data_IF_737517375643
#
_entry.id   IF_737517375643
#
_cell.length_a   1.000
_cell.length_b   1.000
_cell.length_c   1.000
_cell.angle_alpha   90.00
_cell.angle_beta   90.00
_cell.angle_gamma   90.00
#
_symmetry.space_group_name_H-M   'P 1'
#
loop_
_entity.id
_entity.type
_entity.pdbx_description
1 polymer ?
#
# COMPACT_ATOMS: atom_id res chain seq x y z
N UNK A 1 31.25 76.47 48.03
CA UNK A 1 31.11 75.35 46.89
C UNK A 1 30.58 73.76 47.47
N UNK A 2 29.61 73.43 47.63
CA UNK A 2 28.93 72.49 48.55
C UNK A 2 28.69 71.18 47.31
N UNK A 3 29.20 69.89 47.64
CA UNK A 3 29.27 68.91 46.64
C UNK A 3 28.61 67.90 47.78
N UNK A 4 26.92 67.89 46.87
CA UNK A 4 26.28 66.79 47.63
C UNK A 4 26.42 65.67 46.72
N UNK A 5 27.38 64.64 47.15
CA UNK A 5 27.01 62.97 46.37
C UNK A 5 25.41 62.30 46.89
N UNK A 6 24.78 62.48 45.71
CA UNK A 6 23.99 61.41 45.43
C UNK A 6 24.07 59.97 45.87
N UNK A 7 23.47 58.76 46.46
CA UNK A 7 23.25 57.33 47.27
C UNK A 7 22.31 57.28 46.04
N UNK A 8 22.92 56.53 44.92
CA UNK A 8 21.89 55.70 44.14
C UNK A 8 21.69 54.49 44.93
N UNK A 9 20.28 54.18 44.69
CA UNK A 9 19.66 53.09 45.50
C UNK A 9 18.42 52.30 44.26
N UNK A 10 18.63 50.90 44.50
CA UNK A 10 18.09 50.10 43.69
C UNK A 10 17.50 49.98 42.19
N UNK A 11 17.81 48.84 41.87
CA UNK A 11 16.78 47.59 41.45
C UNK A 11 17.29 46.72 40.84
N UNK A 12 17.28 45.52 42.04
CA UNK A 12 17.39 44.24 41.59
C UNK A 12 16.64 43.72 40.92
N UNK A 13 16.64 43.31 40.09
CA UNK A 13 15.32 42.85 39.02
C UNK A 13 15.34 40.77 39.50
N UNK A 14 14.31 40.17 39.69
CA UNK A 14 14.44 38.82 39.57
C UNK A 14 14.71 38.06 38.68
N UNK A 15 15.21 36.94 38.57
CA UNK A 15 15.36 35.92 37.71
C UNK A 15 14.37 35.32 37.79
N UNK A 16 14.04 35.38 36.34
CA UNK A 16 12.69 34.29 35.97
C UNK A 16 13.34 32.50 35.89
N UNK A 17 12.42 31.78 37.18
CA UNK A 17 12.84 30.76 36.73
C UNK A 17 12.49 29.78 35.82
N UNK A 18 13.88 29.38 34.95
CA UNK A 18 13.16 28.22 33.99
C UNK A 18 13.04 27.42 34.35
N UNK A 19 12.29 26.76 34.39
CA UNK A 19 11.89 25.05 34.58
C UNK A 19 12.71 23.93 33.72
N UNK A 20 13.09 23.51 34.21
CA UNK A 20 13.16 22.04 33.79
C UNK A 20 12.14 21.36 33.65
N UNK A 21 11.24 21.08 32.25
CA UNK A 21 10.00 20.37 31.98
C UNK A 21 11.08 19.43 30.49
N UNK A 22 11.90 18.80 30.95
CA UNK A 22 12.39 17.28 30.39
C UNK A 22 11.52 16.03 30.16
N UNK A 23 9.70 16.42 29.86
CA UNK A 23 9.05 15.32 29.42
C UNK A 23 9.61 14.67 27.99
N UNK A 24 10.12 13.66 28.29
CA UNK A 24 10.35 12.47 26.94
C UNK A 24 8.92 12.46 26.24
N UNK A 25 8.35 12.54 25.51
CA UNK A 25 7.02 11.98 24.83
C UNK A 25 7.55 10.88 23.99
N UNK A 26 8.17 9.85 24.73
CA UNK A 26 7.79 8.43 24.26
C UNK A 26 6.39 7.85 23.74
N UNK A 27 5.79 8.10 22.40
CA UNK A 27 4.90 7.60 22.02
C UNK A 27 4.54 5.93 21.71
N UNK A 28 4.40 5.80 23.40
CA UNK A 28 3.61 4.78 23.53
C UNK A 28 2.27 4.70 23.82
N UNK A 29 1.27 3.81 22.67
CA UNK A 29 -0.42 4.28 22.53
C UNK A 29 -0.89 3.66 24.35
N UNK A 30 -1.19 4.86 24.81
CA UNK A 30 -1.96 4.57 26.11
C UNK A 30 -3.32 3.34 26.18
N UNK A 31 -2.95 2.70 25.88
CA UNK A 31 -4.03 1.62 26.25
C UNK A 31 -4.92 1.94 27.65
N UNK A 32 -5.67 2.11 27.86
CA UNK A 32 -7.03 2.73 28.44
C UNK A 32 -7.33 1.31 28.81
N UNK A 33 -6.95 0.67 30.52
CA UNK A 33 -7.95 0.22 30.93
C UNK A 33 -7.76 0.93 32.16
N UNK A 34 -9.49 0.82 32.16
CA UNK A 34 -10.03 1.48 33.66
C UNK A 34 -11.35 2.35 33.71
N UNK A 35 -13.12 1.57 33.68
CA UNK A 35 -14.15 1.63 33.00
C UNK A 35 -14.80 3.07 34.17
N UNK A 36 -14.01 4.16 35.12
CA UNK A 36 -13.99 4.97 35.49
C UNK A 36 -13.68 5.80 34.50
N UNK A 37 -12.66 6.04 33.76
CA UNK A 37 -12.42 6.75 32.68
C UNK A 37 -13.35 6.84 31.64
N UNK A 38 -13.66 5.88 31.29
CA UNK A 38 -14.72 5.81 29.54
C UNK A 38 -16.08 6.10 30.59
N UNK A 39 -16.59 6.65 31.44
CA UNK A 39 -17.76 6.71 32.24
C UNK A 39 -17.13 9.04 32.00
N UNK A 40 -16.20 8.99 32.67
CA UNK A 40 -15.96 11.10 32.18
C UNK A 40 -15.80 10.93 30.87
N UNK A 41 -15.08 9.83 30.17
CA UNK A 41 -15.04 10.58 28.91
C UNK A 41 -16.65 10.70 28.19
N UNK A 42 -17.49 9.87 28.55
CA UNK A 42 -18.85 9.58 28.18
C UNK A 42 -19.87 10.95 28.92
N UNK A 43 -19.31 11.13 29.58
CA UNK A 43 -20.22 12.52 30.13
C UNK A 43 -19.56 13.89 29.61
N UNK A 44 -18.73 13.55 29.53
CA UNK A 44 -17.84 14.68 28.61
C UNK A 44 -17.93 15.12 26.77
N UNK A 45 -18.47 14.09 26.72
CA UNK A 45 -18.95 13.95 25.29
C UNK A 45 -20.41 14.43 25.13
N UNK A 46 -21.41 13.60 26.03
CA UNK A 46 -22.38 14.02 26.35
C UNK A 46 -22.97 15.74 26.09
N UNK A 47 -22.18 16.45 27.16
CA UNK A 47 -21.89 17.54 27.66
C UNK A 47 -22.04 18.32 26.69
N UNK A 48 -20.85 17.92 25.44
CA UNK A 48 -20.79 18.59 23.97
C UNK A 48 -21.58 19.37 23.09
N UNK A 49 -22.61 17.56 23.28
CA UNK A 49 -23.43 17.74 21.80
C UNK A 49 -24.59 17.99 22.58
N UNK A 50 -25.03 18.66 23.86
CA UNK A 50 -26.47 19.27 24.77
C UNK A 50 -25.99 20.98 24.20
N UNK A 51 -25.26 21.21 23.78
CA UNK A 51 -25.20 22.79 23.41
C UNK A 51 -25.45 22.90 21.71
N UNK A 52 -25.68 22.16 21.45
CA UNK A 52 -25.60 21.97 20.00
C UNK A 52 -26.77 21.50 19.26
N UNK A 53 -27.90 22.68 19.82
CA UNK A 53 -29.56 22.77 19.27
C UNK A 53 -29.94 22.76 17.62
N UNK A 54 -28.47 22.23 17.06
CA UNK A 54 -28.95 22.91 15.82
C UNK A 54 -29.31 21.58 14.54
N UNK A 55 -30.47 21.64 14.46
CA UNK A 55 -31.03 20.07 13.81
C UNK A 55 -29.90 20.15 11.97
N UNK A 56 -28.80 19.66 12.14
CA UNK A 56 -28.14 19.78 11.08
C UNK A 56 -28.66 18.24 10.40
N UNK A 57 -29.61 19.11 9.21
CA UNK A 57 -30.50 18.04 7.93
C UNK A 57 -29.18 18.14 7.01
N UNK A 58 -28.30 17.15 7.25
CA UNK A 58 -27.51 16.43 6.78
C UNK A 58 -27.96 15.30 6.36
N UNK A 59 -28.57 15.37 4.99
CA UNK A 59 -29.52 14.20 3.90
C UNK A 59 -28.01 13.54 3.95
N UNK A 60 -27.36 12.61 4.65
CA UNK A 60 -27.17 10.93 4.57
C UNK A 60 -27.35 10.12 3.35
N UNK A 61 -27.00 10.24 2.01
CA UNK A 61 -27.38 9.09 0.96
C UNK A 61 -27.07 7.84 2.01
N UNK A 62 -28.89 7.36 2.02
CA UNK A 62 -28.71 5.81 2.65
C UNK A 62 -27.17 4.81 2.07
N UNK A 63 -27.05 3.84 3.10
CA UNK A 63 -25.67 3.09 3.24
C UNK A 63 -26.23 2.34 2.31
N UNK A 64 -26.06 1.64 1.26
CA UNK A 64 -25.97 1.13 0.52
C UNK A 64 -24.64 0.65 -0.45
N UNK A 65 -23.50 1.08 0.45
CA UNK A 65 -21.80 0.94 -0.35
C UNK A 65 -21.46 0.42 1.08
N UNK A 66 -21.06 -1.47 0.84
CA UNK A 66 -20.65 -1.95 1.80
C UNK A 66 -18.80 -1.65 1.58
N UNK A 67 -17.87 -0.92 2.12
CA UNK A 67 -16.88 -0.53 2.30
C UNK A 67 -16.95 -1.69 3.74
N UNK A 68 -16.37 -2.72 3.42
CA UNK A 68 -15.71 -3.22 4.14
C UNK A 68 -14.40 -3.00 4.25
N UNK A 69 -14.26 -2.17 5.18
CA UNK A 69 -12.76 -1.74 6.49
C UNK A 69 -11.66 -3.06 6.93
N UNK A 70 -11.26 -3.89 6.37
CA UNK A 70 -10.37 -5.01 6.93
C UNK A 70 -9.52 -4.54 8.04
N UNK A 71 -9.77 -4.18 9.23
CA UNK A 71 -9.25 -4.31 10.14
C UNK A 71 -8.83 -5.48 10.71
N UNK A 72 -7.75 -5.96 11.07
CA UNK A 72 -7.81 -7.23 11.48
C UNK A 72 -8.11 -7.03 13.64
N UNK A 73 -8.83 -7.28 13.87
CA UNK A 73 -9.54 -7.08 15.40
C UNK A 73 -9.72 -8.36 15.67
N UNK A 74 -9.30 -9.05 16.51
CA UNK A 74 -9.43 -10.48 16.95
C UNK A 74 -10.51 -10.14 17.84
N UNK A 75 -11.65 -9.86 17.72
CA UNK A 75 -13.01 -9.93 18.63
C UNK A 75 -13.06 -11.61 18.30
N UNK A 76 -13.19 -12.15 19.74
CA UNK A 76 -14.09 -13.23 20.33
C UNK A 76 -15.07 -13.23 20.24
N UNK A 77 -15.97 -13.07 19.74
CA UNK A 77 -17.33 -13.23 19.48
C UNK A 77 -17.93 -14.09 20.19
N UNK A 78 -18.50 -14.13 20.97
CA UNK A 78 -19.27 -15.33 21.91
C UNK A 78 -20.52 -15.77 21.25
N UNK A 79 -20.98 -15.80 20.20
CA UNK A 79 -21.93 -16.13 19.20
C UNK A 79 -21.41 -17.74 18.45
N UNK A 80 -21.85 -18.44 19.09
CA UNK A 80 -21.55 -20.08 19.08
C UNK A 80 -21.74 -20.65 17.66
N UNK A 81 -21.08 -20.05 16.16
CA UNK A 81 -21.72 -20.32 14.91
C UNK A 81 -20.49 -20.89 14.48
N UNK A 82 -20.17 -22.01 14.48
CA UNK A 82 -19.14 -22.80 13.84
C UNK A 82 -18.19 -21.64 12.87
N UNK A 83 -17.17 -22.17 14.02
CA UNK A 83 -15.95 -21.07 12.64
C UNK A 83 -15.92 -21.68 11.52
N UNK A 84 -15.86 -21.18 10.66
CA UNK A 84 -15.81 -21.96 9.36
C UNK A 84 -14.26 -22.49 8.68
N UNK A 85 -13.97 -23.80 8.96
CA UNK A 85 -12.83 -24.62 8.74
C UNK A 85 -11.80 -23.34 7.83
N UNK A 86 -10.76 -23.39 8.16
CA UNK A 86 -9.64 -22.09 7.17
C UNK A 86 -9.74 -22.78 6.02
N UNK A 87 -10.29 -22.46 5.22
CA UNK A 87 -9.95 -22.86 3.47
C UNK A 87 -8.67 -23.65 3.17
N UNK A 88 -9.53 -24.57 2.49
CA UNK A 88 -8.42 -25.47 2.03
C UNK A 88 -7.24 -25.07 0.95
N UNK A 89 -6.70 -24.38 1.35
CA UNK A 89 -4.94 -24.00 0.65
C UNK A 89 -4.28 -25.52 0.11
N UNK A 90 -3.61 -25.49 -0.96
CA UNK A 90 -3.15 -26.09 -2.11
C UNK A 90 -1.61 -25.47 -1.61
N UNK A 91 -0.84 -26.11 -0.90
CA UNK A 91 0.74 -25.70 -0.49
C UNK A 91 1.20 -25.50 -1.86
N UNK A 92 1.91 -24.40 -1.92
CA UNK A 92 2.88 -24.13 -3.70
C UNK A 92 4.16 -24.59 -3.40
N UNK A 93 4.58 -25.65 -4.71
CA UNK A 93 5.60 -25.79 -4.78
C UNK A 93 6.65 -25.49 -5.00
N UNK A 94 7.93 -25.24 -4.66
CA UNK A 94 9.17 -24.90 -4.98
C UNK A 94 9.49 -24.38 -6.67
N UNK A 95 8.86 -25.63 -7.17
CA UNK A 95 8.93 -25.79 -8.53
C UNK A 95 8.20 -24.88 -9.49
N UNK A 96 7.03 -24.20 -8.90
CA UNK A 96 5.99 -23.66 -9.45
C UNK A 96 6.35 -22.47 -8.62
N UNK A 97 7.45 -21.79 -7.77
CA UNK A 97 7.65 -20.65 -7.49
C UNK A 97 8.97 -20.59 -8.70
N UNK A 98 9.67 -21.15 -8.98
CA UNK A 98 10.93 -21.25 -9.67
C UNK A 98 10.22 -21.15 -11.16
N UNK A 99 9.33 -21.66 -11.87
CA UNK A 99 8.19 -21.62 -13.39
C UNK A 99 7.91 -20.17 -13.55
N UNK A 100 7.44 -19.36 -12.02
CA UNK A 100 6.51 -18.04 -11.72
C UNK A 100 7.86 -16.90 -11.90
N UNK A 101 9.00 -17.38 -11.12
CA UNK A 101 10.46 -16.34 -11.20
C UNK A 101 10.93 -16.53 -12.88
N UNK A 102 11.10 -17.69 -13.34
CA UNK A 102 11.34 -17.60 -14.41
C UNK A 102 10.08 -16.54 -15.15
N UNK A 103 9.11 -16.50 -15.51
CA UNK A 103 8.13 -15.76 -16.09
C UNK A 103 8.28 -14.76 -15.50
N UNK A 104 9.31 -13.73 -14.87
CA UNK A 104 9.14 -12.51 -14.40
C UNK A 104 8.22 -11.73 -13.26
N UNK A 105 7.72 -12.91 -12.20
CA UNK A 105 7.37 -12.60 -11.25
C UNK A 105 8.21 -12.31 -10.12
N UNK A 106 8.46 -10.87 -9.93
CA UNK A 106 9.50 -10.66 -8.76
C UNK A 106 9.13 -10.67 -7.55
N UNK A 107 7.97 -11.07 -6.87
CA UNK A 107 7.35 -11.69 -5.82
C UNK A 107 8.29 -13.27 -5.80
N UNK A 108 7.52 -14.39 -6.09
CA UNK A 108 8.26 -15.41 -6.44
C UNK A 108 9.76 -15.92 -6.59
N UNK A 109 10.19 -15.22 -7.41
CA UNK A 109 12.01 -14.54 -7.40
C UNK A 109 12.10 -14.00 -6.20
N UNK A 110 11.63 -12.99 -5.14
CA UNK A 110 12.00 -12.62 -3.74
C UNK A 110 11.72 -14.13 -2.86
N UNK A 111 10.82 -14.85 -2.91
CA UNK A 111 10.74 -16.10 -2.22
C UNK A 111 11.77 -16.94 -2.20
N UNK A 112 12.52 -17.47 -3.11
CA UNK A 112 13.40 -17.75 -3.61
C UNK A 112 14.72 -17.54 -3.20
N UNK A 113 15.12 -16.31 -3.05
CA UNK A 113 15.86 -15.51 -2.48
C UNK A 113 16.24 -15.32 -1.14
N UNK A 114 15.20 -14.95 -0.97
CA UNK A 114 15.18 -14.93 1.00
C UNK A 114 15.20 -16.52 1.40
N UNK A 115 14.43 -17.33 0.89
CA UNK A 115 14.56 -19.40 1.24
C UNK A 115 16.11 -19.89 1.18
N UNK A 116 16.99 -19.24 -0.23
CA UNK A 116 18.14 -19.48 -0.18
C UNK A 116 18.99 -18.49 1.19
N UNK A 117 18.95 -17.55 1.01
CA UNK A 117 19.22 -16.92 2.28
C UNK A 117 19.21 -16.90 3.58
N UNK A 118 18.39 -17.94 4.21
CA UNK A 118 17.95 -18.34 5.24
C UNK A 118 18.94 -19.63 5.34
N UNK A 119 18.97 -20.99 4.36
CA UNK A 119 19.62 -21.89 4.10
C UNK A 119 21.17 -21.62 4.24
N UNK A 120 21.38 -20.57 3.47
CA UNK A 120 23.26 -20.20 3.64
C UNK A 120 23.28 -19.37 5.28
N UNK A 121 22.64 -18.98 5.36
CA UNK A 121 23.49 -17.93 6.40
C UNK A 121 22.41 -18.87 8.10
N UNK A 122 21.36 -19.64 8.25
CA UNK A 122 21.05 -20.13 9.41
C UNK A 122 21.70 -21.62 9.51
N UNK A 123 22.50 -22.20 10.55
CA UNK A 123 22.84 -23.31 10.09
C UNK A 123 21.32 -24.22 10.91
N UNK A 124 22.07 -25.81 10.43
CA UNK A 124 20.73 -26.41 10.18
C UNK A 124 20.17 -26.70 11.98
N UNK A 125 19.26 -26.59 12.21
CA UNK A 125 18.59 -26.29 13.26
C UNK A 125 17.27 -25.73 13.45
N UNK A 126 15.92 -25.76 14.38
CA UNK A 126 14.82 -25.51 14.65
C UNK A 126 14.73 -24.20 14.28
N UNK A 127 15.49 -23.61 13.96
CA UNK A 127 15.06 -21.80 13.77
C UNK A 127 15.01 -21.55 12.48
N UNK A 128 16.04 -22.40 11.76
CA UNK A 128 15.87 -22.39 9.95
C UNK A 128 14.57 -23.31 9.33
N UNK A 129 14.54 -23.90 10.23
CA UNK A 129 12.82 -24.76 10.14
C UNK A 129 11.73 -23.50 10.49
N UNK A 130 11.68 -23.30 11.53
CA UNK A 130 10.92 -22.17 11.76
C UNK A 130 10.83 -21.08 10.92
N UNK A 131 11.68 -20.75 10.12
CA UNK A 131 11.45 -19.40 9.46
C UNK A 131 11.32 -19.80 7.71
N UNK A 132 11.99 -21.12 7.03
CA UNK A 132 11.43 -22.01 6.38
C UNK A 132 9.88 -22.10 6.37
N UNK A 133 9.32 -22.47 7.52
CA UNK A 133 7.96 -22.45 7.22
C UNK A 133 7.01 -20.94 7.00
N UNK A 134 7.94 -20.25 7.84
CA UNK A 134 7.22 -19.21 7.62
C UNK A 134 6.93 -18.28 6.44
N UNK A 135 7.78 -18.43 5.38
CA UNK A 135 7.99 -18.03 4.52
C UNK A 135 7.06 -18.90 3.22
N UNK A 136 7.08 -19.78 3.85
CA UNK A 136 6.18 -21.15 2.98
C UNK A 136 4.94 -20.77 2.98
N UNK A 137 4.82 -20.36 4.64
CA UNK A 137 3.19 -19.92 4.57
C UNK A 137 3.03 -18.43 4.16
N UNK A 138 3.66 -17.86 3.87
CA UNK A 138 3.83 -16.87 3.15
C UNK A 138 3.38 -17.24 1.65
N UNK A 139 3.98 -17.41 1.37
CA UNK A 139 3.95 -18.30 -0.41
C UNK A 139 2.77 -18.44 -0.33
N UNK A 140 2.16 -19.56 0.47
CA UNK A 140 0.94 -20.47 0.04
C UNK A 140 -0.18 -18.94 0.47
N UNK A 141 -0.06 -18.34 1.07
CA UNK A 141 -1.02 -16.89 0.93
C UNK A 141 -0.86 -15.95 0.10
N UNK A 142 -0.13 -15.86 -0.69
CA UNK A 142 0.03 -15.13 -1.64
C UNK A 142 -0.10 -15.86 -3.37
N UNK A 143 0.51 -17.42 -3.33
CA UNK A 143 0.02 -17.93 -4.77
C UNK A 143 -0.59 -19.11 -4.41
N UNK A 144 -1.04 -19.60 -3.54
CA UNK A 144 -2.13 -20.98 -3.43
C UNK A 144 -3.57 -20.34 -3.64
N UNK A 145 -3.47 -21.69 -4.58
CA UNK A 145 -4.85 -21.48 -4.98
C UNK A 145 -5.84 -22.31 -4.35
N UNK A 146 -6.96 -21.22 -4.07
CA UNK A 146 -8.26 -22.01 -3.16
C UNK A 146 -8.90 -23.27 -3.60
N UNK A 147 -8.55 -24.38 -3.35
CA UNK A 147 -8.97 -25.43 -3.97
C UNK A 147 -10.77 -25.58 -3.54
N UNK A 148 -11.73 -25.37 -4.32
CA UNK A 148 -12.78 -25.90 -4.10
C UNK A 148 -13.00 -27.23 -3.78
N UNK A 149 -13.66 -27.76 -2.70
CA UNK A 149 -13.59 -29.19 -1.97
C UNK A 149 -14.32 -30.13 -3.10
N UNK A 150 -15.03 -29.61 -4.10
CA UNK A 150 -15.36 -30.24 -5.07
C UNK A 150 -14.19 -31.18 -5.66
N UNK A 151 -13.05 -30.98 -5.96
CA UNK A 151 -12.14 -31.01 -6.58
C UNK A 151 -10.75 -32.24 -5.94
N UNK A 152 -11.41 -32.11 -4.43
CA UNK A 152 -10.30 -33.13 -3.66
C UNK A 152 -10.43 -34.54 -4.00
N UNK A 153 -11.43 -35.03 -4.38
CA UNK A 153 -11.69 -36.54 -4.87
C UNK A 153 -10.92 -37.18 -5.99
N UNK A 154 -10.56 -36.20 -6.76
CA UNK A 154 -10.28 -36.39 -7.91
C UNK A 154 -8.46 -37.18 -8.15
N UNK A 155 -7.55 -36.75 -7.49
CA UNK A 155 -6.08 -36.57 -7.33
C UNK A 155 -5.35 -38.01 -6.57
N UNK A 156 -5.76 -39.11 -6.43
CA UNK A 156 -4.64 -40.18 -6.51
C UNK A 156 -4.78 -40.91 -7.27
N UNK A 157 -3.70 -41.31 -8.12
CA UNK A 157 -3.58 -42.15 -9.63
C UNK A 157 -2.76 -41.29 -10.10
N UNK A 158 -1.85 -40.72 -10.58
CA UNK A 158 -0.64 -40.50 -11.78
C UNK A 158 0.60 -40.26 -10.90
N UNK A 159 1.04 -40.62 -10.69
CA UNK A 159 2.61 -41.49 -10.82
C UNK A 159 2.99 -42.10 -12.16
N UNK A 160 3.11 -41.70 -13.34
CA UNK A 160 3.74 -42.32 -14.28
C UNK A 160 4.39 -41.75 -15.59
N UNK A 161 5.58 -41.68 -15.61
CA UNK A 161 6.67 -41.88 -16.75
C UNK A 161 6.33 -40.35 -17.38
N UNK A 162 7.36 -39.60 -16.95
CA UNK A 162 8.87 -39.38 -17.62
C UNK A 162 8.56 -39.80 -19.26
N UNK A 163 9.54 -39.14 -20.17
CA UNK A 163 9.17 -38.89 -21.01
C UNK A 163 9.84 -37.84 -22.45
N UNK A 164 10.41 -37.35 -22.75
CA UNK A 164 11.10 -36.25 -23.43
C UNK A 164 10.78 -36.45 -24.57
N UNK A 165 10.80 -34.97 -25.47
CA UNK A 165 11.49 -34.96 -26.52
C UNK A 165 10.40 -33.49 -27.35
N UNK A 166 11.39 -32.81 -27.99
CA UNK A 166 10.97 -31.89 -29.26
C UNK A 166 10.25 -30.64 -29.39
N UNK A 167 11.52 -29.50 -28.61
CA UNK A 167 11.29 -28.19 -29.61
C UNK A 167 10.58 -28.42 -31.31
N UNK A 168 9.57 -27.69 -31.62
CA UNK A 168 9.63 -27.14 -32.87
C UNK A 168 9.06 -25.50 -32.68
N UNK A 169 10.46 -24.52 -33.18
CA UNK A 169 10.63 -23.61 -33.87
C UNK A 169 9.18 -23.19 -34.67
N UNK A 170 8.57 -21.66 -34.59
CA UNK A 170 7.36 -21.44 -35.31
C UNK A 170 8.07 -20.04 -35.21
N UNK A 171 8.24 -19.40 -35.47
CA UNK A 171 9.06 -18.02 -36.16
C UNK A 171 8.27 -17.59 -37.39
N UNK A 172 7.38 -16.25 -36.88
CA UNK A 172 7.43 -14.80 -38.18
C UNK A 172 5.79 -14.23 -37.94
N UNK A 173 5.66 -13.27 -37.68
CA UNK A 173 6.52 -11.92 -38.26
C UNK A 173 6.00 -10.76 -37.07
N UNK A 174 6.30 -9.69 -36.51
CA UNK A 174 5.99 -9.16 -36.07
C UNK A 174 7.09 -7.89 -36.01
N UNK A 175 7.48 -7.52 -37.68
CA UNK A 175 8.55 -6.50 -37.86
C UNK A 175 7.74 -5.22 -38.20
N UNK A 176 7.79 -4.06 -36.75
CA UNK A 176 7.69 -2.90 -36.84
C UNK A 176 7.41 -2.01 -35.58
N UNK A 177 8.13 -2.40 -34.56
CA UNK A 177 8.60 -1.26 -33.54
C UNK A 177 10.04 -1.29 -33.19
N UNK A 178 10.88 -1.16 -34.02
CA UNK A 178 11.88 -0.42 -33.73
C UNK A 178 11.84 0.84 -34.36
N UNK A 179 11.28 1.82 -33.19
CA UNK A 179 11.38 2.73 -33.44
C UNK A 179 11.99 3.38 -31.98
N UNK A 180 13.33 4.05 -32.37
CA UNK A 180 14.13 4.43 -31.43
C UNK A 180 13.75 4.85 -29.93
N UNK A 181 14.28 3.88 -29.16
CA UNK A 181 14.05 4.07 -27.71
C UNK A 181 14.78 5.24 -26.65
N UNK A 182 15.19 6.06 -27.74
CA UNK A 182 16.22 6.37 -27.47
C UNK A 182 15.95 7.96 -27.83
N UNK A 183 14.74 8.43 -28.25
CA UNK A 183 14.49 9.98 -28.93
C UNK A 183 13.10 10.91 -28.44
N UNK A 184 12.61 10.13 -27.27
CA UNK A 184 11.34 10.60 -26.84
C UNK A 184 11.00 10.94 -25.42
N UNK A 185 12.19 10.94 -24.88
CA UNK A 185 11.69 11.60 -23.08
C UNK A 185 12.60 12.75 -22.58
N UNK A 186 11.92 13.53 -23.10
CA UNK A 186 12.36 14.98 -22.44
C UNK A 186 11.77 14.89 -20.75
N UNK A 187 12.73 14.41 -20.52
CA UNK A 187 13.49 14.30 -18.73
C UNK A 187 13.32 15.91 -18.16
N UNK A 188 13.01 16.18 -17.06
CA UNK A 188 12.32 17.45 -16.40
C UNK A 188 13.66 16.99 -15.19
N UNK A 189 14.15 17.26 -14.29
CA UNK A 189 14.85 17.01 -12.83
C UNK A 189 13.94 17.76 -12.33
N UNK A 190 13.16 17.37 -10.94
CA UNK A 190 12.24 17.75 -9.83
C UNK A 190 13.04 17.15 -8.74
N UNK A 191 12.69 17.78 -7.81
CA UNK A 191 12.59 17.61 -6.25
C UNK A 191 11.28 16.40 -5.91
N UNK A 192 11.21 15.85 -5.74
CA UNK A 192 10.59 14.95 -4.99
C UNK A 192 10.97 13.89 -3.54
N UNK A 193 9.74 14.28 -2.67
CA UNK A 193 10.13 13.92 -1.12
C UNK A 193 11.98 14.22 -0.77
N UNK A 194 12.45 14.77 -1.23
CA UNK A 194 13.44 15.56 -0.63
C UNK A 194 14.91 15.04 -1.96
N UNK A 195 14.35 14.05 -3.17
CA UNK A 195 15.60 13.47 -3.85
C UNK A 195 15.54 14.49 -5.24
N UNK A 196 16.59 14.47 -5.79
CA UNK A 196 16.49 15.13 -6.97
C UNK A 196 16.19 13.47 -8.12
N UNK A 197 15.05 13.66 -9.00
CA UNK A 197 14.94 12.51 -9.64
C UNK A 197 14.05 13.02 -11.49
N UNK A 198 14.46 12.56 -12.29
CA UNK A 198 14.32 12.84 -13.91
C UNK A 198 12.93 12.54 -13.78
N UNK A 199 12.04 13.19 -13.86
CA UNK A 199 10.70 13.13 -13.90
C UNK A 199 10.28 13.55 -15.53
N UNK A 200 8.89 12.24 -15.70
CA UNK A 200 8.44 12.91 -17.63
C UNK A 200 8.34 14.08 -17.46
N UNK A 201 8.52 14.72 -18.70
CA UNK A 201 8.17 15.97 -18.61
C UNK A 201 5.85 15.99 -18.80
N UNK A 202 5.89 16.72 -19.02
CA UNK A 202 4.15 16.94 -18.28
C UNK A 202 3.15 16.68 -19.94
N UNK A 203 3.77 17.37 -20.89
CA UNK A 203 3.48 16.58 -22.46
C UNK A 203 3.71 15.02 -22.49
N UNK A 204 4.65 14.39 -21.60
CA UNK A 204 5.14 13.45 -22.12
C UNK A 204 3.85 12.11 -21.71
N UNK A 205 3.89 12.92 -19.70
CA UNK A 205 2.54 12.17 -19.10
C UNK A 205 1.46 12.06 -19.71
N UNK A 206 1.08 13.60 -20.60
CA UNK A 206 -0.42 13.66 -21.33
C UNK A 206 -0.22 12.32 -22.22
N UNK A 207 0.50 12.26 -23.37
CA UNK A 207 0.72 11.56 -24.24
C UNK A 207 0.51 10.22 -23.96
N UNK A 208 1.55 9.90 -23.10
CA UNK A 208 1.31 8.55 -22.42
C UNK A 208 -0.23 8.21 -21.57
N UNK A 209 -0.84 8.74 -21.20
CA UNK A 209 -2.26 8.98 -20.32
C UNK A 209 -3.20 8.95 -21.84
N UNK A 210 -3.01 9.67 -22.92
CA UNK A 210 -3.90 9.05 -24.29
C UNK A 210 -3.28 8.43 -24.69
N UNK A 211 -2.72 7.32 -24.51
CA UNK A 211 -2.47 6.19 -25.19
C UNK A 211 -2.99 5.17 -24.76
N UNK A 212 -3.12 5.09 -22.82
CA UNK A 212 -3.72 4.25 -22.45
C UNK A 212 -4.95 4.15 -22.79
N UNK A 213 -6.03 5.60 -22.49
CA UNK A 213 -7.51 5.60 -22.72
C UNK A 213 -7.73 5.28 -23.75
N UNK A 214 -7.05 5.63 -24.97
CA UNK A 214 -7.39 4.94 -26.36
C UNK A 214 -7.46 3.24 -26.67
N UNK A 215 -6.58 3.02 -25.58
CA UNK A 215 -6.43 1.42 -25.75
C UNK A 215 -7.65 0.61 -25.46
N UNK A 216 -8.60 -0.01 -26.39
CA UNK A 216 -9.74 -0.57 -26.56
C UNK A 216 -9.50 -1.84 -25.88
N UNK A 217 -8.27 -2.42 -25.90
CA UNK A 217 -8.16 -3.65 -25.20
C UNK A 217 -8.09 -3.25 -23.39
N UNK A 218 -7.86 -1.88 -22.83
CA UNK A 218 -7.94 -1.94 -21.58
C UNK A 218 -8.78 -1.94 -20.79
N UNK A 219 -8.61 -2.66 -19.82
CA UNK A 219 -10.20 -2.49 -18.74
C UNK A 219 -11.05 -1.39 -18.52
N UNK A 220 -12.34 -1.53 -18.73
CA UNK A 220 -12.86 -0.14 -18.66
C UNK A 220 -12.67 0.60 -17.57
N UNK A 221 -12.11 0.48 -16.59
CA UNK A 221 -11.96 1.08 -15.12
C UNK A 221 -11.13 1.76 -14.82
N UNK A 222 -10.07 1.15 -15.45
CA UNK A 222 -9.03 2.21 -15.98
C UNK A 222 -9.05 2.89 -16.73
N UNK A 223 -9.67 3.04 -18.12
CA UNK A 223 -10.16 4.13 -18.84
C UNK A 223 -10.63 5.24 -18.43
N UNK A 224 -11.88 5.05 -17.32
CA UNK A 224 -12.36 5.49 -17.33
C UNK A 224 -11.52 6.51 -15.51
N UNK A 225 -10.50 5.99 -15.46
CA UNK A 225 -9.53 6.65 -14.39
C UNK A 225 -8.33 8.09 -15.42
N UNK A 226 -7.90 7.67 -16.36
CA UNK A 226 -6.97 8.00 -17.08
C UNK A 226 -7.67 8.76 -18.48
N UNK A 227 -9.38 8.64 -18.38
CA UNK A 227 -10.53 9.85 -18.29
C UNK A 227 -10.18 10.95 -18.11
N UNK A 228 -10.78 10.64 -16.33
CA UNK A 228 -10.57 12.04 -15.08
C UNK A 228 -8.71 12.21 -15.08
N UNK A 229 -8.27 11.40 -15.30
CA UNK A 229 -6.25 11.91 -14.81
C UNK A 229 -6.30 12.93 -15.83
N UNK A 230 -6.98 12.88 -17.62
CA UNK A 230 -6.68 13.67 -18.56
C UNK A 230 -7.61 15.15 -18.34
N UNK A 231 -8.91 14.94 -17.94
CA UNK A 231 -9.74 16.02 -17.54
C UNK A 231 -8.79 16.84 -16.53
N UNK A 232 -8.11 16.51 -15.33
CA UNK A 232 -7.68 16.80 -14.74
C UNK A 232 -6.48 18.09 -14.98
N UNK A 233 -5.81 16.97 -15.78
CA UNK A 233 -4.35 17.82 -16.22
C UNK A 233 -4.98 18.94 -17.03
N UNK A 234 -6.25 18.77 -17.98
CA UNK A 234 -6.72 19.58 -18.73
C UNK A 234 -6.92 21.34 -17.88
N UNK A 235 -7.60 20.78 -16.76
CA UNK A 235 -8.05 22.17 -16.05
C UNK A 235 -7.01 22.69 -15.18
N UNK A 236 -5.92 21.93 -15.28
CA UNK A 236 -4.44 22.22 -14.02
C UNK A 236 -3.51 23.51 -15.32
N UNK A 237 -3.46 22.81 -16.78
CA UNK A 237 -2.46 22.88 -17.93
C UNK A 237 -3.31 23.01 -19.31
N UNK A 238 -4.26 24.56 -19.20
CA UNK A 238 -5.03 25.17 -20.38
C UNK A 238 -4.33 24.75 -21.57
N UNK A 239 -2.74 25.16 -21.51
CA UNK A 239 -2.17 25.24 -22.46
C UNK A 239 -2.36 23.74 -23.18
N UNK A 240 -2.27 22.60 -22.93
CA UNK A 240 -2.22 21.43 -23.33
C UNK A 240 -3.15 21.19 -23.92
N UNK A 241 -4.40 21.83 -24.32
CA UNK A 241 -6.29 21.45 -24.78
C UNK A 241 -5.44 21.12 -26.55
N UNK A 242 -4.40 21.69 -27.31
CA UNK A 242 -4.19 21.17 -28.51
C UNK A 242 -3.92 20.17 -28.43
N UNK A 243 -3.06 19.09 -27.75
CA UNK A 243 -2.63 17.98 -27.83
C UNK A 243 -4.02 16.95 -27.17
N UNK A 244 -4.96 17.11 -26.90
CA UNK A 244 -6.30 16.53 -26.10
C UNK A 244 -7.11 16.17 -27.48
N UNK A 245 -7.25 14.84 -27.40
CA UNK A 245 -8.57 14.28 -28.16
C UNK A 245 -9.56 14.71 -28.33
N UNK A 246 -10.47 15.40 -29.53
CA UNK A 246 -11.33 15.92 -29.44
C UNK A 246 -12.66 15.55 -28.25
N UNK A 247 -12.50 14.12 -28.02
CA UNK A 247 -13.74 13.61 -27.33
C UNK A 247 -13.54 13.77 -25.44
N UNK A 248 -12.47 14.42 -24.83
CA UNK A 248 -11.66 15.28 -24.09
C UNK A 248 -12.36 16.50 -23.62
N UNK A 249 -11.83 17.16 -25.30
CA UNK A 249 -11.71 18.63 -25.18
C UNK A 249 -12.84 19.70 -24.46
#
# INVERSE_FOLDING_TARGET
>A
MTHKKHAENHEEKPKPAEGKDSSEHSAAGAVIHGDAQQKEFSAAHENSHARDKSPSHLHLPTPGNNFKIVGEEHATDRSGKDRKSPPNIRSVTEKELEVKASGGDQYAAFFLKERKNIIDNLPAGEERERALARIQSSADKMFGQKVKESNLKSTQDSEREESTDKFSEKSDDNKDATLDKKSLMSTKEMKVLGEEVQVASLANITRGKIWAWTDRRRRPTKRKKDELDLMRILEAYPELRHMMPQEIR
#
